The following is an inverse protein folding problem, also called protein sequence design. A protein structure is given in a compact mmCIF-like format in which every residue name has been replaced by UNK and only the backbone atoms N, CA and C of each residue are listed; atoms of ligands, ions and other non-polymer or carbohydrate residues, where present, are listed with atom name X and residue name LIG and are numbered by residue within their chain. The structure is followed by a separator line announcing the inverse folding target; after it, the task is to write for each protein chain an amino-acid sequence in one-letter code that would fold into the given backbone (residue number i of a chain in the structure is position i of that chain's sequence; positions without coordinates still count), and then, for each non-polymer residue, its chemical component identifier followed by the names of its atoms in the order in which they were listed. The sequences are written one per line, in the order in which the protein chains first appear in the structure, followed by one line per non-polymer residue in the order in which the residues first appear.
data_IF_737807680897
#
_entry.id   IF_737807680897
#
_cell.length_a   1.000
_cell.length_b   1.000
_cell.length_c   1.000
_cell.angle_alpha   90.00
_cell.angle_beta   90.00
_cell.angle_gamma   90.00
#
_symmetry.space_group_name_H-M   'P 1'
#
loop_
_entity.id
_entity.type
_entity.pdbx_description
1 polymer ?
#
# COMPACT_ATOMS: atom_id res chain seq x y z
N UNK A 1 -11.02 12.70 -0.88
CA UNK A 1 -10.06 12.36 -0.84
C UNK A 1 -9.75 12.36 -2.52
N UNK A 2 -8.83 12.42 -3.18
CA UNK A 2 -8.62 12.08 -3.85
C UNK A 2 -8.23 11.03 -5.24
N UNK A 3 -8.14 10.03 -4.13
CA UNK A 3 -8.03 8.35 -4.43
C UNK A 3 -9.30 7.68 -4.27
N UNK A 4 -9.07 6.50 -5.12
CA UNK A 4 -10.71 5.89 -5.04
C UNK A 4 -10.11 4.80 -4.21
N UNK A 5 -11.22 3.66 -3.24
CA UNK A 5 -10.98 2.51 -2.76
C UNK A 5 -11.87 1.53 -4.09
N UNK A 6 -12.02 1.76 -5.36
CA UNK A 6 -12.37 0.95 -6.24
C UNK A 6 -10.68 0.48 -6.40
N UNK A 7 -10.54 -1.27 -6.30
CA UNK A 7 -9.78 -1.67 -6.45
C UNK A 7 -8.01 -0.98 -6.88
N UNK A 8 -7.64 -1.30 -6.42
CA UNK A 8 -5.86 -0.70 -6.61
C UNK A 8 -5.66 -1.74 -7.48
N UNK A 9 -4.75 -1.24 -8.87
CA UNK A 9 -3.84 -2.39 -9.49
C UNK A 9 -2.96 -2.99 -8.69
N UNK A 10 -3.21 -4.33 -8.23
CA UNK A 10 -2.46 -5.18 -7.65
C UNK A 10 -1.35 -5.65 -8.66
N UNK A 11 -0.26 -5.69 -8.07
CA UNK A 11 1.02 -6.09 -9.20
C UNK A 11 1.94 -6.99 -8.87
N UNK A 12 2.83 -7.93 -8.89
CA UNK A 12 3.71 -9.26 -8.17
C UNK A 12 5.02 -8.89 -9.32
N UNK A 13 5.66 -8.86 -8.04
CA UNK A 13 7.05 -8.92 -8.76
C UNK A 13 7.84 -10.00 -7.33
N UNK A 14 8.61 -10.97 -8.01
CA UNK A 14 9.14 -11.92 -7.21
C UNK A 14 9.35 -13.21 -8.01
N UNK A 15 9.81 -14.27 -7.37
CA UNK A 15 9.87 -15.75 -7.29
C UNK A 15 7.95 -16.23 -7.86
N UNK A 16 7.79 -16.99 -8.84
CA UNK A 16 6.50 -17.49 -9.39
C UNK A 16 6.21 -18.40 -8.03
N UNK A 17 5.13 -17.84 -7.15
CA UNK A 17 4.21 -18.37 -6.19
C UNK A 17 3.13 -19.86 -6.76
N UNK A 18 3.73 -20.93 -5.98
CA UNK A 18 3.01 -22.20 -6.54
C UNK A 18 1.18 -22.01 -5.62
N UNK A 19 0.79 -22.88 -6.08
CA UNK A 19 -0.78 -22.77 -5.69
C UNK A 19 -0.79 -23.27 -4.54
N UNK A 20 0.39 -24.18 -3.77
CA UNK A 20 0.20 -23.89 -2.07
C UNK A 20 0.48 -22.71 -0.82
N UNK A 21 1.62 -21.84 -1.80
CA UNK A 21 1.60 -20.84 -1.62
C UNK A 21 0.62 -19.46 -1.48
N UNK A 22 0.03 -19.90 -2.66
CA UNK A 22 -1.18 -18.87 -3.00
C UNK A 22 -2.03 -19.09 -1.26
N UNK A 23 -2.29 -20.31 -1.34
CA UNK A 23 -3.41 -21.32 -0.59
C UNK A 23 -2.61 -20.24 1.08
N UNK A 24 -1.44 -20.73 1.32
CA UNK A 24 -0.87 -19.95 2.44
C UNK A 24 -0.87 -18.89 2.36
N UNK A 25 -0.64 -17.95 1.67
CA UNK A 25 -0.56 -16.60 1.65
C UNK A 25 -2.10 -16.03 2.59
N UNK A 26 -3.47 -16.30 1.61
CA UNK A 26 -4.57 -15.97 2.11
C UNK A 26 -4.83 -16.65 2.87
N UNK A 27 -4.83 -17.87 3.27
CA UNK A 27 -4.82 -17.91 5.18
C UNK A 27 -4.05 -17.07 5.76
N UNK A 28 -3.05 -16.80 5.88
CA UNK A 28 -2.54 -15.75 6.53
C UNK A 28 -2.88 -14.42 6.71
N UNK A 29 -3.24 -13.81 5.49
CA UNK A 29 -4.05 -12.16 4.90
C UNK A 29 -5.44 -12.34 5.95
N UNK A 30 -6.05 -13.82 5.83
CA UNK A 30 -7.74 -13.25 6.48
C UNK A 30 -7.66 -13.46 8.07
N UNK A 31 -6.53 -13.21 8.65
CA UNK A 31 -6.34 -13.33 10.29
C UNK A 31 -6.20 -11.80 10.21
N UNK A 32 -5.76 -10.83 9.27
CA UNK A 32 -5.66 -9.83 9.45
C UNK A 32 -6.55 -8.32 9.29
N UNK A 33 -7.41 -7.42 9.80
CA UNK A 33 -7.99 -6.66 9.54
C UNK A 33 -7.49 -5.00 8.79
N UNK A 34 -5.83 -5.19 8.50
CA UNK A 34 -4.91 -4.16 7.85
C UNK A 34 -5.80 -3.83 6.41
N UNK A 35 -6.06 -3.14 6.09
CA UNK A 35 -6.56 -2.62 4.56
C UNK A 35 -5.54 -3.09 3.57
N UNK A 36 -4.31 -2.97 3.55
CA UNK A 36 -3.55 -3.97 2.61
C UNK A 36 -3.81 -5.56 2.90
N UNK A 37 -4.02 -5.41 4.25
CA UNK A 37 -4.14 -6.83 3.88
C UNK A 37 -5.47 -7.94 3.41
N UNK A 38 -6.48 -6.87 3.49
CA UNK A 38 -7.85 -7.02 2.97
C UNK A 38 -7.64 -7.01 1.63
N UNK A 39 -7.17 -6.05 1.08
CA UNK A 39 -6.78 -5.55 -0.58
C UNK A 39 -6.63 -7.26 -1.32
N UNK A 40 -5.16 -7.25 -0.22
CA UNK A 40 -4.71 -8.81 -1.29
C UNK A 40 -5.29 -9.76 -0.65
N UNK A 41 -6.20 -9.90 0.58
CA UNK A 41 -6.98 -11.05 0.40
C UNK A 41 -7.92 -11.29 -0.44
N UNK A 42 -8.99 -10.39 -0.89
CA UNK A 42 -9.82 -10.29 -2.30
C UNK A 42 -9.28 -10.15 -3.40
N UNK A 43 -7.85 -10.28 -3.96
CA UNK A 43 -7.44 -10.22 -4.82
C UNK A 43 -6.83 -11.54 -5.54
N UNK A 44 -6.46 -12.60 -4.25
CA UNK A 44 -5.64 -13.78 -4.20
C UNK A 44 -7.44 -14.73 -4.77
N UNK A 45 -6.87 -16.02 -5.00
CA UNK A 45 -8.14 -16.40 -5.84
C UNK A 45 -8.65 -16.90 -4.71
N UNK A 46 -9.71 -17.80 -4.69
CA UNK A 46 -10.28 -18.31 -3.66
C UNK A 46 -10.18 -19.71 -2.91
N UNK A 47 -9.64 -20.00 -2.05
CA UNK A 47 -9.09 -21.01 -1.47
C UNK A 47 -9.42 -21.89 -0.10
N UNK A 48 -9.19 -23.18 0.31
CA UNK A 48 -8.91 -23.76 1.45
C UNK A 48 -8.65 -23.43 2.28
N UNK A 49 -9.59 -23.12 3.50
CA UNK A 49 -9.25 -22.55 5.28
C UNK A 49 -8.29 -24.25 5.38
N UNK A 50 -6.54 -23.48 5.72
CA UNK A 50 -5.97 -23.91 6.75
C UNK A 50 -5.95 -23.32 7.67
N UNK A 51 -5.43 -23.96 9.24
CA UNK A 51 -5.27 -23.87 10.53
C UNK A 51 -4.26 -22.56 10.71
N UNK A 52 -4.31 -21.67 10.93
CA UNK A 52 -3.16 -20.51 11.19
C UNK A 52 -2.62 -20.80 13.33
N UNK A 53 -1.81 -21.16 13.46
CA UNK A 53 -0.92 -21.37 14.59
C UNK A 53 -0.26 -19.60 14.66
N UNK A 54 -0.01 -18.92 15.79
CA UNK A 54 1.46 -18.26 16.48
C UNK A 54 1.24 -16.93 15.38
N UNK A 55 -0.58 -16.50 15.22
CA UNK A 55 -0.74 -15.17 14.68
C UNK A 55 -0.41 -13.94 14.93
N UNK A 56 0.72 -12.99 14.41
CA UNK A 56 0.95 -11.98 15.25
C UNK A 56 1.22 -10.87 13.94
N UNK A 57 0.21 -9.69 14.38
CA UNK A 57 0.40 -8.17 13.73
C UNK A 57 1.38 -7.52 14.32
N UNK A 58 2.07 -7.04 13.69
CA UNK A 58 2.71 -6.31 14.40
C UNK A 58 2.54 -4.84 13.67
N UNK A 59 2.65 -3.62 14.23
CA UNK A 59 1.97 -2.57 14.14
C UNK A 59 2.94 -1.86 13.25
N UNK A 60 2.61 -1.20 12.00
CA UNK A 60 3.64 -0.68 11.54
C UNK A 60 5.10 -1.35 10.48
N UNK A 61 5.23 -3.02 11.04
CA UNK A 61 5.94 -3.60 9.96
C UNK A 61 5.23 -4.79 9.42
N UNK A 62 4.17 -5.36 9.91
CA UNK A 62 3.33 -6.14 9.07
C UNK A 62 2.99 -7.32 9.79
N UNK A 63 2.70 -8.93 9.23
CA UNK A 63 1.62 -9.67 9.83
C UNK A 63 2.92 -11.08 9.71
N UNK A 64 2.97 -11.81 10.96
CA UNK A 64 3.32 -13.45 10.88
C UNK A 64 2.45 -14.16 11.55
N UNK A 65 2.83 -15.42 11.27
CA UNK A 65 1.87 -17.05 11.54
C UNK A 65 2.62 -17.87 11.45
N UNK A 66 2.19 -19.20 11.67
CA UNK A 66 2.79 -20.44 11.22
C UNK A 66 1.60 -21.17 10.40
N UNK A 67 2.10 -21.79 9.42
CA UNK A 67 0.82 -22.55 9.08
C UNK A 67 1.77 -24.28 8.38
N UNK A 68 0.85 -24.99 9.27
CA UNK A 68 1.72 -26.86 9.15
C UNK A 68 3.19 -26.57 9.50
N UNK A 69 3.65 -25.79 10.66
CA UNK A 69 4.87 -25.73 10.92
C UNK A 69 5.83 -24.82 9.70
N UNK A 70 5.66 -24.32 8.89
CA UNK A 70 5.87 -23.22 8.25
C UNK A 70 5.75 -21.90 8.92
N UNK A 71 6.80 -21.27 9.13
CA UNK A 71 6.43 -19.21 9.26
C UNK A 71 6.61 -18.91 8.17
N UNK A 72 5.51 -17.82 8.23
CA UNK A 72 5.18 -16.92 6.91
C UNK A 72 5.33 -15.22 7.58
N UNK A 73 6.15 -14.67 6.52
CA UNK A 73 6.03 -13.12 6.86
C UNK A 73 5.34 -12.40 5.50
N UNK A 74 4.43 -11.31 6.57
CA UNK A 74 3.56 -10.35 5.36
C UNK A 74 4.18 -8.71 5.62
N UNK A 75 4.86 -8.70 4.93
CA UNK A 75 5.09 -6.66 5.65
C UNK A 75 5.97 -5.75 4.92
N UNK A 76 6.05 -5.27 5.63
CA UNK A 76 7.43 -3.97 5.42
C UNK A 76 9.05 -4.95 4.80
N UNK A 77 9.95 -4.57 3.82
CA UNK A 77 11.06 -5.24 3.64
C UNK A 77 11.66 -5.27 4.80
N UNK A 78 11.88 -4.55 5.62
CA UNK A 78 12.94 -4.89 6.59
C UNK A 78 12.37 -6.15 7.67
N UNK A 79 10.59 -6.31 7.36
CA UNK A 79 10.07 -6.96 8.32
C UNK A 79 10.44 -8.72 8.06
N UNK A 80 10.37 -8.55 6.95
CA UNK A 80 10.90 -9.72 5.85
C UNK A 80 12.52 -10.21 6.01
N UNK A 81 13.48 -9.08 6.49
CA UNK A 81 14.70 -9.27 6.38
C UNK A 81 15.39 -9.26 5.21
N UNK A 82 14.69 -8.64 4.07
CA UNK A 82 15.39 -8.68 2.75
C UNK A 82 15.92 -6.95 2.46
N UNK A 83 17.20 -6.85 2.33
CA UNK A 83 17.70 -5.34 2.46
C UNK A 83 17.73 -5.04 0.64
N UNK A 84 16.98 -3.84 0.50
CA UNK A 84 16.41 -3.28 -1.03
C UNK A 84 16.87 -1.90 -0.75
N UNK A 85 17.36 -1.54 -1.72
CA UNK A 85 17.81 -0.12 -2.08
C UNK A 85 16.55 0.70 -2.38
N UNK A 86 16.11 1.54 -1.56
CA UNK A 86 14.95 1.87 -1.17
C UNK A 86 14.97 2.97 -2.19
N UNK A 87 14.75 3.13 -3.59
CA UNK A 87 14.87 4.15 -4.21
C UNK A 87 13.67 4.36 -5.14
N UNK A 88 12.70 3.34 -4.93
CA UNK A 88 11.33 3.58 -5.48
C UNK A 88 10.37 3.64 -4.02
N UNK A 89 9.71 4.24 -3.61
CA UNK A 89 8.81 4.38 -2.62
C UNK A 89 7.41 4.54 -3.22
N UNK A 90 7.01 2.91 -3.27
CA UNK A 90 5.81 2.31 -3.37
C UNK A 90 5.18 1.77 -2.45
N UNK A 91 3.63 2.00 -2.01
CA UNK A 91 3.17 1.15 -1.54
C UNK A 91 3.28 -0.47 -1.52
N UNK A 92 4.16 -1.40 -1.16
CA UNK A 92 4.29 -2.97 -1.57
C UNK A 92 4.48 -3.12 -0.32
N UNK A 93 3.66 -4.93 -0.25
CA UNK A 93 4.13 -5.70 0.63
C UNK A 93 4.43 -6.66 0.60
N UNK A 94 5.58 -7.59 1.16
CA UNK A 94 6.55 -8.24 0.97
C UNK A 94 6.36 -9.78 1.42
N UNK A 95 7.18 -10.61 0.62
CA UNK A 95 6.55 -11.70 1.52
C UNK A 95 7.68 -12.94 1.22
N UNK A 96 8.13 -13.25 3.05
CA UNK A 96 8.97 -14.45 2.82
C UNK A 96 7.87 -15.80 3.56
N UNK A 97 8.06 -17.12 3.08
CA UNK A 97 7.71 -18.06 3.38
C UNK A 97 8.69 -18.89 3.69
N UNK A 98 8.99 -19.83 5.13
CA UNK A 98 9.91 -20.27 5.60
C UNK A 98 11.37 -19.19 5.61
N UNK A 99 12.25 -19.72 4.93
CA UNK A 99 13.85 -19.33 5.02
C UNK A 99 13.81 -18.54 3.49
N UNK A 100 12.94 -18.62 2.64
CA UNK A 100 13.04 -18.17 1.18
C UNK A 100 12.15 -16.68 1.18
N UNK A 101 12.63 -15.87 0.35
CA UNK A 101 11.68 -14.42 -0.03
C UNK A 101 11.39 -14.99 -1.19
N UNK A 102 10.03 -14.64 -1.69
CA UNK A 102 9.51 -14.85 -2.42
C UNK A 102 9.14 -13.59 -4.18
N UNK A 103 8.96 -12.62 -2.52
CA UNK A 103 9.00 -11.23 -3.95
C UNK A 103 7.80 -10.22 -2.96
N UNK A 104 7.65 -9.30 -3.83
CA UNK A 104 6.47 -8.56 -3.38
C UNK A 104 5.34 -7.99 -4.11
N UNK A 105 3.82 -8.11 -3.58
CA UNK A 105 2.81 -7.48 -3.94
C UNK A 105 3.32 -5.87 -4.04
N UNK A 106 2.38 -5.05 -5.32
CA UNK A 106 3.08 -3.68 -5.20
C UNK A 106 1.24 -3.09 -5.49
N UNK A 107 0.82 -1.88 -4.64
CA UNK A 107 -0.52 -1.43 -4.54
C UNK A 107 -0.66 0.00 -5.57
N UNK A 108 -0.74 -0.25 -6.80
CA UNK A 108 -0.90 0.79 -7.39
C UNK A 108 -1.94 1.83 -6.87
N UNK A 109 -2.32 3.14 -6.37
CA UNK A 109 -3.65 3.65 -6.42
C UNK A 109 -3.77 4.10 -7.56
N UNK A 110 -5.43 4.12 -7.44
CA UNK A 110 -6.38 4.69 -8.39
C UNK A 110 -6.94 5.75 -8.16
N UNK A 111 -6.75 6.92 -8.94
CA UNK A 111 -7.30 8.11 -8.85
C UNK A 111 -8.44 8.13 -9.62
N UNK A 112 -9.58 9.16 -8.76
CA UNK A 112 -10.90 9.11 -9.22
C UNK A 112 -10.81 9.27 -10.47
N UNK A 113 -12.52 8.91 -11.40
CA UNK A 113 -12.32 9.51 -13.03
C UNK A 113 -12.82 10.84 -12.70
N UNK A 114 -12.33 11.05 -14.02
CA UNK A 114 -12.32 12.82 -14.16
C UNK A 114 -11.56 13.80 -13.33
N UNK A 115 -10.31 13.13 -12.02
CA UNK A 115 -9.46 13.86 -11.81
C UNK A 115 -8.61 14.65 -12.47
N UNK A 116 -8.26 14.34 -13.76
CA UNK A 116 -7.10 14.87 -14.25
C UNK A 116 -7.61 16.19 -14.92
N UNK A 117 -9.16 16.64 -15.40
CA UNK A 117 -9.67 17.35 -16.34
C UNK A 117 -10.49 18.18 -15.11
N UNK A 118 -11.23 17.90 -13.59
CA UNK A 118 -10.66 19.02 -12.85
C UNK A 118 -9.75 19.64 -12.33
N UNK A 119 -8.78 19.24 -12.39
CA UNK A 119 -7.63 19.81 -11.71
C UNK A 119 -6.70 20.39 -12.85
N UNK A 120 -6.97 20.38 -14.05
CA UNK A 120 -6.70 20.84 -14.89
C UNK A 120 -8.03 22.64 -14.96
N UNK A 121 -8.84 22.30 -14.70
CA UNK A 121 -9.57 23.51 -15.20
C UNK A 121 -10.02 24.23 -13.64
N UNK A 122 -9.63 23.41 -12.13
CA UNK A 122 -9.76 24.29 -11.40
C UNK A 122 -7.83 25.16 -11.47
N UNK A 123 -6.55 24.99 -12.05
CA UNK A 123 -5.30 25.57 -12.09
C UNK A 123 -5.43 26.72 -12.52
N UNK A 124 -6.20 26.94 -13.50
CA UNK A 124 -6.56 28.18 -14.49
C UNK A 124 -6.71 29.71 -13.72
N UNK A 125 -7.52 29.24 -12.44
CA UNK A 125 -7.71 30.56 -11.43
C UNK A 125 -7.78 29.91 -10.14
N UNK A 126 -6.60 28.79 -9.66
CA UNK A 126 -6.59 28.53 -8.45
C UNK A 126 -5.39 27.95 -8.17
N UNK A 127 -4.73 28.33 -7.09
CA UNK A 127 -3.31 27.57 -6.52
C UNK A 127 -3.88 26.31 -6.12
N UNK A 128 -3.39 25.49 -6.46
CA UNK A 128 -3.67 23.65 -5.72
C UNK A 128 -2.42 23.57 -5.11
N UNK A 129 -3.18 22.76 -3.95
CA UNK A 129 -2.14 22.52 -3.05
C UNK A 129 -2.91 20.69 -2.35
N UNK A 130 -1.81 19.60 -2.64
CA UNK A 130 -2.54 18.65 -2.12
C UNK A 130 -2.05 17.94 -1.03
N UNK A 131 -1.90 17.84 0.12
CA UNK A 131 -2.03 17.55 1.58
C UNK A 131 -2.25 16.27 2.10
N UNK A 132 -1.16 15.39 2.07
CA UNK A 132 -1.08 13.80 1.93
C UNK A 132 -0.49 13.32 3.39
N UNK A 133 -1.27 12.42 4.13
CA UNK A 133 -0.57 12.03 5.36
C UNK A 133 0.44 10.73 4.88
N UNK A 134 0.41 9.96 4.07
CA UNK A 134 1.28 9.06 3.35
C UNK A 134 2.36 9.84 2.92
N UNK A 135 3.35 8.90 2.62
CA UNK A 135 4.94 9.56 2.43
C UNK A 135 4.84 9.51 1.20
N UNK A 136 6.24 10.30 0.60
CA UNK A 136 6.16 10.66 -0.54
C UNK A 136 6.13 9.64 -1.72
N UNK A 137 5.98 8.30 -1.31
CA UNK A 137 5.78 7.36 -2.85
C UNK A 137 4.97 7.29 -3.74
N UNK A 138 4.12 8.31 -3.48
CA UNK A 138 2.90 9.13 -4.37
C UNK A 138 3.20 10.39 -5.54
N UNK A 139 4.31 10.58 -4.92
CA UNK A 139 4.45 12.14 -5.61
C UNK A 139 5.13 11.85 -7.05
N UNK A 140 5.64 10.91 -7.46
CA UNK A 140 6.00 10.61 -9.06
C UNK A 140 4.57 10.43 -9.88
N UNK A 141 3.47 9.75 -8.88
CA UNK A 141 2.42 9.16 -9.51
C UNK A 141 1.14 10.42 -9.57
N UNK A 142 1.36 10.98 -8.74
CA UNK A 142 0.42 12.49 -8.43
C UNK A 142 1.10 13.87 -9.62
N UNK A 143 2.53 13.69 -9.46
CA UNK A 143 2.87 14.41 -10.50
C UNK A 143 2.71 14.33 -12.01
N UNK A 144 2.16 13.33 -12.76
CA UNK A 144 1.72 12.89 -13.83
C UNK A 144 0.14 13.05 -14.25
N UNK A 145 -0.57 12.87 -13.15
CA UNK A 145 -1.83 13.16 -13.46
C UNK A 145 -2.66 14.80 -13.03
N UNK A 146 -1.39 15.75 -11.79
CA UNK A 146 -1.82 17.09 -11.44
C UNK A 146 -1.17 18.48 -12.19
N UNK A 147 -1.59 18.97 -12.39
CA UNK A 147 -0.93 20.59 -12.97
C UNK A 147 0.89 20.83 -12.31
N UNK A 148 1.32 21.10 -12.88
CA UNK A 148 2.84 21.01 -12.52
C UNK A 148 3.01 22.31 -11.32
N UNK A 149 2.34 22.95 -11.51
CA UNK A 149 2.02 24.54 -10.58
C UNK A 149 1.15 23.34 -8.98
N UNK A 150 0.83 22.32 -9.04
CA UNK A 150 0.41 22.06 -7.66
C UNK A 150 1.72 21.40 -6.76
N UNK A 151 0.94 22.06 -5.42
CA UNK A 151 2.07 21.87 -4.37
C UNK A 151 1.87 21.04 -3.75
N UNK A 152 2.78 19.85 -3.86
CA UNK A 152 2.70 18.53 -2.68
C UNK A 152 3.18 18.64 -1.80
N UNK A 153 2.62 18.30 -0.28
CA UNK A 153 3.02 18.40 1.32
C UNK A 153 2.75 16.95 1.26
N UNK A 154 3.30 15.53 1.92
CA UNK A 154 3.07 15.02 1.91
C UNK A 154 3.66 14.55 3.82
N UNK A 155 3.77 13.47 4.60
CA UNK A 155 3.88 13.23 5.73
C UNK A 155 2.85 13.97 6.96
N UNK A 156 1.33 14.56 6.31
CA UNK A 156 1.03 15.51 6.81
C UNK A 156 0.46 14.98 7.92
N UNK A 157 0.37 15.32 9.44
CA UNK A 157 -0.63 14.46 10.53
C UNK A 157 -1.70 15.31 10.68
N UNK A 158 -3.16 14.71 10.79
CA UNK A 158 -4.60 15.64 11.05
C UNK A 158 -4.21 16.97 11.55
N UNK A 159 -3.44 17.35 12.43
CA UNK A 159 -3.52 18.55 13.38
C UNK A 159 -2.54 19.63 12.07
N UNK A 160 -1.38 19.01 11.46
CA UNK A 160 -0.71 19.71 10.74
C UNK A 160 -1.67 19.93 9.26
N UNK A 161 -2.66 19.20 8.97
CA UNK A 161 -3.60 19.41 8.00
C UNK A 161 -4.70 20.78 8.23
N UNK A 162 -5.04 20.54 9.54
CA UNK A 162 -6.09 21.80 10.11
C UNK A 162 -4.99 23.05 10.40
N UNK A 163 -3.64 22.99 10.81
CA UNK A 163 -2.83 24.34 10.63
C UNK A 163 -2.89 24.75 9.20
N UNK A 164 -2.59 24.14 8.85
CA UNK A 164 -2.15 24.71 7.07
C UNK A 164 -3.53 25.25 6.40
N UNK A 165 -4.78 24.54 6.72
CA UNK A 165 -5.86 25.09 5.95
C UNK A 165 -6.41 26.55 6.86
N UNK A 166 -6.53 26.84 8.59
CA UNK A 166 -6.10 28.18 9.11
C UNK A 166 -5.01 28.95 8.59
N UNK A 167 -3.71 28.69 8.22
CA UNK A 167 -2.90 29.70 7.57
C UNK A 167 -3.32 30.15 6.24
N UNK A 168 -4.06 29.72 5.10
CA UNK A 168 -4.31 29.57 4.57
C UNK A 168 -5.91 30.91 4.35
N UNK A 169 -6.64 30.98 5.14
CA UNK A 169 -7.87 31.10 6.04
C UNK A 169 -7.23 33.18 6.18
N UNK A 170 -6.07 33.18 6.95
CA UNK A 170 -5.49 34.86 7.40
C UNK A 170 -5.22 35.31 6.07
#
# INVERSE_FOLDING_TARGET
TITTNKKSNISYEGVMLSDENVVILKNVLRASNHPLSRMLYDFLPECKRLKIDDFQEITGKGIQANIEGVQVKIGSVDFVGKKEDNTILQTSVHIKIGEEYYGKYIFNNQYREGLVELFQKLSVNYQIKVLSGDNEGERSSLELVLPKTTELVFNQKPEQKLEFIKKLQQ
#
